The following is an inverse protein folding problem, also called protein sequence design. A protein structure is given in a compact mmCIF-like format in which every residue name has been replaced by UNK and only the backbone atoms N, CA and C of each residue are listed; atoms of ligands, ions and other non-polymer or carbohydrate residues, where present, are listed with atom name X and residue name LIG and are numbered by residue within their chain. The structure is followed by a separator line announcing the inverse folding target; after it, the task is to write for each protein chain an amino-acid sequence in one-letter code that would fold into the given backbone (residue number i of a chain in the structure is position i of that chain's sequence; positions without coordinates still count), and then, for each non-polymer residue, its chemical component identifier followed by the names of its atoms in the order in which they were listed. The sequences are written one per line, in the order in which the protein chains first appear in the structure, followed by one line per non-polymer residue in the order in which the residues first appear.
data_IF_473398332418
#
_entry.id   IF_473398332418
#
_cell.length_a   1.000
_cell.length_b   1.000
_cell.length_c   1.000
_cell.angle_alpha   90.00
_cell.angle_beta   90.00
_cell.angle_gamma   90.00
#
_symmetry.space_group_name_H-M   'P 1'
#
loop_
_entity.id
_entity.type
_entity.pdbx_description
1 polymer ?
#
# COMPACT_ATOMS: atom_id res chain seq x y z
N UNK A 1 22.44 -15.54 10.78
CA UNK A 1 21.84 -16.58 9.53
C UNK A 1 22.23 -15.70 8.09
N UNK A 2 21.69 -16.65 6.75
CA UNK A 2 22.23 -16.37 5.57
C UNK A 2 22.27 -14.85 5.19
N UNK A 3 20.92 -14.00 5.65
CA UNK A 3 20.86 -12.71 4.98
C UNK A 3 21.92 -11.81 5.51
N UNK A 4 22.08 -11.67 7.08
CA UNK A 4 23.16 -10.82 7.76
C UNK A 4 24.66 -11.20 7.00
N UNK A 5 25.16 -12.33 6.45
CA UNK A 5 25.48 -12.80 6.60
C UNK A 5 26.24 -11.84 4.54
N UNK A 6 24.93 -12.16 3.56
CA UNK A 6 24.98 -11.24 2.30
C UNK A 6 25.25 -9.87 2.86
N UNK A 7 24.50 -9.36 3.68
CA UNK A 7 24.75 -7.90 3.82
C UNK A 7 25.95 -7.58 4.55
N UNK A 8 26.80 -8.22 5.18
CA UNK A 8 27.90 -8.36 5.71
C UNK A 8 29.12 -8.14 4.41
N UNK A 9 28.81 -8.90 3.58
CA UNK A 9 29.83 -9.27 2.51
C UNK A 9 29.72 -8.06 1.55
N UNK A 10 28.71 -7.49 1.28
CA UNK A 10 28.73 -6.29 0.47
C UNK A 10 29.46 -5.06 1.60
N UNK A 11 28.70 -5.10 2.71
CA UNK A 11 29.87 -3.85 3.09
C UNK A 11 31.03 -3.68 3.07
N UNK A 12 31.71 -5.04 3.60
CA UNK A 12 32.93 -5.14 3.59
C UNK A 12 33.60 -5.36 1.90
N UNK A 13 32.65 -4.85 0.70
CA UNK A 13 33.30 -4.81 -0.06
C UNK A 13 33.76 -6.03 -1.10
N UNK A 14 33.55 -6.93 -0.57
CA UNK A 14 33.59 -8.57 -1.01
C UNK A 14 32.78 -9.40 -2.22
N UNK A 15 31.62 -8.47 -2.05
CA UNK A 15 30.35 -8.43 -3.60
C UNK A 15 29.98 -7.25 -3.42
N UNK A 16 29.75 -6.89 -4.94
CA UNK A 16 29.60 -5.77 -5.74
C UNK A 16 28.33 -5.08 -5.12
N UNK A 17 27.96 -3.82 -5.03
CA UNK A 17 27.13 -3.22 -4.58
C UNK A 17 25.73 -3.30 -5.88
N UNK A 18 25.97 -3.64 -7.26
CA UNK A 18 25.21 -3.63 -8.22
C UNK A 18 24.55 -4.96 -8.23
N UNK A 19 24.83 -6.11 -7.46
CA UNK A 19 24.55 -7.39 -7.19
C UNK A 19 22.75 -7.42 -6.97
N UNK A 20 22.30 -7.80 -7.96
CA UNK A 20 20.79 -8.49 -8.11
C UNK A 20 20.99 -9.95 -6.69
N UNK A 21 20.09 -10.03 -5.88
CA UNK A 21 19.67 -10.94 -5.06
C UNK A 21 18.37 -11.18 -5.56
N UNK A 22 17.66 -12.73 -5.20
CA UNK A 22 16.45 -13.44 -4.96
C UNK A 22 16.36 -14.18 -4.05
N UNK A 23 16.15 -13.77 -2.75
CA UNK A 23 15.74 -14.58 -2.04
C UNK A 23 14.23 -15.04 -1.88
N UNK A 24 14.21 -16.62 -1.02
CA UNK A 24 13.07 -17.25 -1.29
C UNK A 24 12.90 -17.23 -0.12
N UNK A 25 11.90 -17.00 0.59
CA UNK A 25 11.22 -17.53 1.95
C UNK A 25 10.24 -18.63 1.71
N UNK A 26 10.25 -19.99 2.16
CA UNK A 26 9.49 -20.73 2.50
C UNK A 26 8.97 -21.48 3.56
N UNK A 27 8.16 -21.76 3.95
CA UNK A 27 7.09 -21.69 5.42
C UNK A 27 5.98 -22.69 4.89
N UNK A 28 5.83 -23.79 6.02
CA UNK A 28 4.94 -24.65 5.91
C UNK A 28 4.25 -24.07 7.11
N UNK A 29 2.72 -24.50 6.86
CA UNK A 29 2.11 -24.60 7.80
C UNK A 29 1.38 -25.89 7.75
N UNK A 30 1.92 -26.49 8.96
CA UNK A 30 0.92 -28.27 9.37
C UNK A 30 -0.38 -28.23 10.26
N UNK A 31 -1.01 -28.72 9.60
CA UNK A 31 -2.22 -29.12 10.51
C UNK A 31 -2.27 -29.42 11.76
N UNK A 32 -3.65 -29.73 11.82
CA UNK A 32 -3.57 -30.85 13.58
C UNK A 32 -2.93 -31.64 13.41
N UNK A 33 -2.34 -31.72 14.59
CA UNK A 33 -1.06 -32.77 15.03
C UNK A 33 0.06 -32.79 14.33
N UNK A 34 0.40 -31.69 13.71
CA UNK A 34 1.93 -31.93 12.86
C UNK A 34 1.71 -32.83 11.91
N UNK A 35 0.68 -33.76 11.62
CA UNK A 35 0.76 -34.95 10.75
C UNK A 35 0.42 -34.77 9.67
N UNK A 36 0.09 -33.49 8.69
CA UNK A 36 -0.57 -33.30 7.59
C UNK A 36 0.19 -32.01 6.89
N UNK A 37 0.48 -31.65 6.25
CA UNK A 37 0.68 -29.90 6.26
C UNK A 37 -0.41 -29.78 5.38
N UNK A 38 -0.79 -28.71 5.55
CA UNK A 38 -2.05 -27.81 5.23
C UNK A 38 -1.68 -27.09 4.02
N UNK A 39 -0.57 -26.50 4.65
CA UNK A 39 -0.24 -25.25 3.18
C UNK A 39 1.29 -25.42 3.33
N UNK A 40 1.75 -24.57 1.88
CA UNK A 40 2.95 -24.69 1.83
C UNK A 40 3.29 -23.40 1.12
N UNK A 41 3.87 -22.45 1.73
CA UNK A 41 4.18 -20.82 1.29
C UNK A 41 5.50 -20.75 0.62
N UNK A 42 5.84 -20.03 -0.87
CA UNK A 42 7.45 -19.94 -1.40
C UNK A 42 6.67 -18.55 -1.66
N UNK A 43 8.04 -17.88 -1.40
CA UNK A 43 7.70 -16.48 -2.01
C UNK A 43 9.31 -16.13 -2.32
N UNK A 44 9.33 -15.23 -3.57
CA UNK A 44 10.82 -14.83 -3.95
C UNK A 44 10.54 -13.56 -4.26
N UNK A 45 11.60 -13.14 -3.58
CA UNK A 45 12.04 -10.97 -4.28
C UNK A 45 12.74 -11.20 -4.82
N UNK A 46 13.02 -10.52 -6.49
CA UNK A 46 13.80 -10.31 -6.96
C UNK A 46 14.52 -8.61 -6.26
N UNK A 47 15.68 -8.52 -5.66
CA UNK A 47 15.52 -6.77 -5.47
C UNK A 47 17.69 -6.80 -5.52
N UNK A 48 18.16 -5.57 -4.96
CA UNK A 48 19.42 -5.55 -5.25
C UNK A 48 20.21 -5.40 -3.59
N UNK A 49 21.02 -6.43 -3.53
CA UNK A 49 21.77 -6.49 -2.11
C UNK A 49 22.47 -5.76 -1.33
N UNK A 50 21.97 -4.35 -1.70
CA UNK A 50 21.92 -3.12 -0.23
C UNK A 50 21.06 -3.04 0.27
N UNK A 51 19.48 -3.17 -0.41
CA UNK A 51 18.43 -3.40 0.80
C UNK A 51 18.47 -4.65 1.99
N UNK A 52 19.19 -5.53 1.59
CA UNK A 52 19.98 -6.39 2.88
C UNK A 52 20.83 -5.88 3.70
N UNK A 53 21.27 -4.45 3.44
CA UNK A 53 22.13 -3.40 5.12
C UNK A 53 21.18 -2.56 5.15
N UNK A 54 21.42 -2.83 6.98
CA UNK A 54 20.57 -2.52 8.05
C UNK A 54 20.48 -0.89 7.69
N UNK A 55 21.47 -0.31 7.13
CA UNK A 55 21.90 1.62 7.54
C UNK A 55 21.69 1.93 6.03
N UNK A 56 21.12 0.84 5.18
CA UNK A 56 21.64 1.50 3.74
C UNK A 56 19.69 2.75 3.50
N UNK A 57 20.19 3.61 2.93
CA UNK A 57 18.39 4.64 3.30
C UNK A 57 17.69 4.06 2.00
N UNK A 58 18.14 3.53 0.75
CA UNK A 58 17.43 2.77 -0.10
C UNK A 58 16.37 1.49 1.00
N UNK A 59 16.67 0.72 2.02
CA UNK A 59 15.91 -0.30 2.89
C UNK A 59 15.27 0.34 3.52
N UNK A 60 15.10 1.82 3.85
CA UNK A 60 14.70 2.36 5.10
C UNK A 60 13.34 2.60 3.33
N UNK A 61 13.54 3.29 3.05
CA UNK A 61 12.83 3.99 1.59
C UNK A 61 12.00 2.76 1.38
N UNK A 62 12.49 1.51 0.84
CA UNK A 62 11.58 0.14 0.65
C UNK A 62 10.35 -0.08 2.06
N UNK A 63 10.75 -0.06 2.87
CA UNK A 63 10.19 0.12 4.27
C UNK A 63 8.94 1.18 4.43
N UNK A 64 9.16 2.09 4.32
CA UNK A 64 8.76 3.04 4.32
C UNK A 64 7.69 2.90 2.84
N UNK A 65 8.19 2.73 1.65
CA UNK A 65 6.87 2.27 0.80
C UNK A 65 6.15 1.32 0.62
N UNK A 66 6.10 -0.04 1.64
CA UNK A 66 5.26 -0.48 1.86
C UNK A 66 4.63 -0.26 3.04
N UNK A 67 5.04 0.82 3.81
CA UNK A 67 3.51 1.52 4.62
C UNK A 67 2.74 2.37 4.25
N UNK A 68 3.60 3.44 3.25
CA UNK A 68 2.70 4.42 2.41
C UNK A 68 1.35 2.97 1.30
N UNK A 69 1.60 1.95 0.83
CA UNK A 69 1.09 1.31 0.46
C UNK A 69 0.12 0.77 1.34
N UNK A 70 0.06 0.20 2.53
CA UNK A 70 -0.43 0.00 3.70
C UNK A 70 -1.51 1.00 3.96
N UNK A 71 -1.15 2.05 4.23
CA UNK A 71 -1.93 3.18 4.67
C UNK A 71 -3.00 3.57 3.72
N UNK A 72 -2.77 3.93 2.33
CA UNK A 72 -3.61 4.03 1.21
C UNK A 72 -4.19 3.06 1.15
N UNK A 73 -3.70 1.44 1.35
CA UNK A 73 -5.30 0.79 1.13
C UNK A 73 -6.12 0.77 2.52
N UNK A 74 -5.87 1.45 3.61
CA UNK A 74 -6.77 1.76 4.82
C UNK A 74 -7.74 2.33 4.72
N UNK A 75 -6.70 3.74 3.68
CA UNK A 75 -8.06 4.49 3.27
C UNK A 75 -8.91 3.67 2.57
N UNK A 76 -8.79 2.97 1.69
CA UNK A 76 -9.69 2.45 0.68
C UNK A 76 -11.01 1.92 1.13
N UNK A 77 -10.48 0.84 2.29
CA UNK A 77 -11.27 -0.04 3.44
C UNK A 77 -12.34 0.86 4.09
N UNK A 78 -11.77 1.95 4.29
CA UNK A 78 -12.80 3.08 4.99
C UNK A 78 -13.57 3.67 4.42
N UNK A 79 -12.88 3.72 2.93
CA UNK A 79 -14.01 4.46 1.79
C UNK A 79 -15.49 3.47 1.35
N UNK A 80 -14.86 1.54 1.39
CA UNK A 80 -15.94 0.90 1.17
C UNK A 80 -16.67 1.00 2.69
N UNK A 81 -16.37 0.80 3.67
CA UNK A 81 -17.27 0.84 4.65
C UNK A 81 -18.42 2.14 4.98
N UNK A 82 -17.83 3.48 4.75
CA UNK A 82 -18.51 4.27 4.17
C UNK A 82 -19.27 4.31 2.94
N UNK A 83 -19.83 3.94 2.08
CA UNK A 83 -20.36 3.44 1.61
C UNK A 83 -21.51 2.51 1.49
N UNK A 84 -21.09 1.43 2.40
CA UNK A 84 -21.81 0.39 2.86
C UNK A 84 -22.93 1.09 3.59
N UNK A 85 -22.20 2.07 4.45
CA UNK A 85 -23.08 3.10 5.55
C UNK A 85 -23.89 4.11 4.91
N UNK A 86 -23.50 4.22 3.83
CA UNK A 86 -24.60 5.34 2.96
C UNK A 86 -25.67 4.51 2.85
N UNK A 87 -25.26 3.64 2.46
CA UNK A 87 -26.56 2.44 1.40
C UNK A 87 -27.47 1.93 2.62
N UNK A 88 -26.82 1.80 3.18
CA UNK A 88 -28.22 1.31 4.68
C UNK A 88 -27.28 0.24 5.42
N UNK A 89 -26.33 -0.28 5.27
CA UNK A 89 -25.61 -1.34 5.71
C UNK A 89 -25.16 -1.18 6.98
N UNK A 90 -24.74 -2.43 7.79
CA UNK A 90 -24.12 -1.88 8.99
C UNK A 90 -22.82 -2.45 9.06
N UNK A 91 -21.91 -1.63 10.17
CA UNK A 91 -20.69 -1.57 10.39
C UNK A 91 -19.75 -3.07 10.09
N UNK A 92 -20.54 -3.91 11.17
CA UNK A 92 -19.78 -5.20 11.08
C UNK A 92 -19.73 -6.14 9.72
N UNK A 93 -20.46 -5.62 8.34
CA UNK A 93 -20.15 -6.05 6.96
C UNK A 93 -18.97 -5.46 6.78
N UNK A 94 -17.94 -6.07 6.95
CA UNK A 94 -16.24 -5.96 6.56
C UNK A 94 -16.22 -6.57 4.93
N UNK A 95 -16.84 -7.52 4.38
CA UNK A 95 -16.84 -7.60 3.08
C UNK A 95 -16.69 -7.40 2.09
N UNK A 96 -16.89 -5.71 2.01
CA UNK A 96 -16.91 -4.58 0.85
C UNK A 96 -15.61 -4.65 1.31
N UNK A 97 -15.21 -4.08 2.18
CA UNK A 97 -13.90 -3.39 2.40
C UNK A 97 -12.52 -4.75 2.55
N UNK A 98 -12.85 -6.00 3.15
CA UNK A 98 -11.87 -6.75 2.58
C UNK A 98 -11.98 -6.90 0.78
N UNK A 99 -12.64 -6.98 0.43
CA UNK A 99 -12.37 -7.00 -1.13
C UNK A 99 -11.83 -5.84 -2.05
N UNK A 100 -11.96 -4.48 -1.16
CA UNK A 100 -11.21 -3.67 -2.11
C UNK A 100 -9.95 -3.36 -1.33
N UNK A 101 -9.31 -4.02 -0.25
CA UNK A 101 -7.78 -3.95 0.45
C UNK A 101 -7.40 -5.77 -0.66
N UNK A 102 -8.39 -6.21 -1.05
CA UNK A 102 -7.92 -7.46 -1.72
C UNK A 102 -7.34 -7.19 -3.17
N UNK A 103 -8.31 -6.50 -3.67
CA UNK A 103 -8.40 -5.93 -5.11
C UNK A 103 -7.00 -4.89 -5.09
N UNK A 104 -7.14 -3.98 -4.25
CA UNK A 104 -5.76 -3.16 -3.73
C UNK A 104 -4.31 -4.20 -3.85
N UNK A 105 -4.24 -4.63 -3.02
CA UNK A 105 -3.07 -5.34 -2.86
C UNK A 105 -2.55 -6.39 -4.11
N UNK A 106 -3.72 -7.13 -4.90
CA UNK A 106 -3.50 -7.67 -6.25
C UNK A 106 -2.86 -6.75 -7.28
N UNK A 107 -3.10 -5.28 -7.25
CA UNK A 107 -2.47 -4.42 -7.83
C UNK A 107 -1.50 -4.20 -7.52
N UNK A 108 -1.19 -4.06 -6.53
CA UNK A 108 0.05 -3.12 -5.61
C UNK A 108 1.43 -4.15 -5.41
N UNK A 109 0.90 -5.39 -5.33
CA UNK A 109 2.07 -6.59 -4.93
C UNK A 109 2.88 -6.34 -6.41
N UNK A 110 2.44 -6.16 -7.57
CA UNK A 110 2.92 -6.60 -8.88
C UNK A 110 4.14 -5.48 -9.05
N UNK A 111 3.42 -4.82 -8.85
CA UNK A 111 3.69 -3.03 -8.94
C UNK A 111 5.21 -2.67 -7.70
N UNK A 112 4.66 -3.32 -6.86
CA UNK A 112 5.95 -3.06 -5.71
C UNK A 112 7.04 -4.15 -6.26
N UNK A 113 6.72 -5.37 -6.37
CA UNK A 113 7.94 -6.14 -7.15
C UNK A 113 8.35 -6.06 -8.10
N UNK A 114 8.08 -5.01 -9.04
CA UNK A 114 8.68 -4.40 -10.53
C UNK A 114 9.57 -3.33 -10.28
N UNK A 115 8.85 -2.57 -9.29
CA UNK A 115 9.71 -1.05 -8.83
C UNK A 115 10.66 -1.64 -7.70
N UNK A 116 10.81 -2.90 -6.67
CA UNK A 116 11.59 -3.24 -5.94
C UNK A 116 13.03 -4.07 -7.07
N UNK A 117 12.97 -4.40 -7.73
CA UNK A 117 13.88 -5.35 -9.02
C UNK A 117 14.90 -3.73 -9.71
N UNK A 118 14.01 -2.85 -9.53
CA UNK A 118 14.84 -1.55 -10.62
C UNK A 118 15.10 -0.66 -9.75
N UNK A 119 15.45 -1.15 -8.36
CA UNK A 119 15.87 -0.08 -6.54
C UNK A 119 18.11 -0.85 -7.13
N UNK A 120 18.59 0.06 -7.10
CA UNK A 120 20.10 0.40 -7.12
C UNK A 120 20.68 1.11 -6.61
N UNK A 121 22.43 1.20 -6.78
CA UNK A 121 23.38 2.13 -5.97
C UNK A 121 23.11 3.47 -6.40
N UNK A 122 22.49 3.43 -7.89
CA UNK A 122 22.18 5.24 -8.26
C UNK A 122 20.62 5.70 -8.58
N UNK A 123 20.01 5.09 -7.72
CA UNK A 123 18.66 5.45 -7.17
C UNK A 123 18.51 6.42 -6.39
N UNK A 124 18.05 7.14 -6.56
CA UNK A 124 17.62 8.46 -4.98
C UNK A 124 16.51 8.04 -4.59
N UNK A 125 17.06 7.76 -2.51
CA UNK A 125 15.96 7.17 -2.14
C UNK A 125 14.68 7.90 -2.18
N UNK A 126 14.91 9.08 -2.00
CA UNK A 126 13.63 10.10 -2.15
C UNK A 126 12.68 10.38 -3.33
N UNK A 127 13.74 10.51 -4.38
CA UNK A 127 12.98 10.34 -5.67
C UNK A 127 11.73 8.93 -6.27
N UNK A 128 12.89 7.57 -5.57
CA UNK A 128 12.34 6.48 -5.72
C UNK A 128 10.78 6.45 -4.97
N UNK A 129 11.18 6.89 -3.32
CA UNK A 129 9.71 7.01 -3.05
C UNK A 129 8.58 8.00 -3.15
N UNK A 130 9.04 9.12 -4.31
CA UNK A 130 7.94 9.71 -4.39
C UNK A 130 7.34 9.27 -5.84
N UNK A 131 8.34 8.36 -6.96
CA UNK A 131 7.80 7.79 -7.61
C UNK A 131 6.33 6.86 -6.86
N UNK A 132 6.97 6.00 -6.44
CA UNK A 132 6.54 4.53 -5.35
C UNK A 132 4.90 5.44 -5.29
N UNK A 133 4.86 6.49 -4.31
CA UNK A 133 3.86 7.09 -4.34
C UNK A 133 2.65 7.53 -4.70
N UNK A 134 3.32 7.61 -5.93
CA UNK A 134 2.31 8.13 -7.47
C UNK A 134 1.62 6.49 -7.92
N UNK A 135 2.30 5.92 -7.69
CA UNK A 135 1.87 4.69 -8.66
C UNK A 135 0.81 3.87 -7.40
N UNK A 136 1.11 3.66 -6.25
CA UNK A 136 0.34 3.90 -5.07
C UNK A 136 -1.26 5.07 -5.37
N UNK A 137 -1.05 5.58 -5.35
CA UNK A 137 -2.09 7.26 -5.64
C UNK A 137 -3.42 6.91 -7.11
N UNK A 138 -2.30 6.62 -8.37
CA UNK A 138 -2.96 6.37 -9.18
C UNK A 138 -3.91 4.76 -8.84
N UNK A 139 -3.31 3.87 -8.59
CA UNK A 139 -3.92 2.54 -8.30
C UNK A 139 -5.06 2.82 -7.55
N UNK A 140 -4.77 3.06 -6.08
CA UNK A 140 -5.96 3.70 -5.10
C UNK A 140 -6.90 4.37 -5.34
N UNK A 141 -6.51 5.45 -5.93
CA UNK A 141 -7.20 6.32 -6.24
C UNK A 141 -8.31 5.50 -7.70
N UNK A 142 -8.19 5.20 -9.17
CA UNK A 142 -8.63 4.09 -9.57
C UNK A 142 -9.78 3.63 -9.10
N UNK A 143 -9.36 2.61 -8.13
CA UNK A 143 -10.10 1.81 -7.42
C UNK A 143 -11.29 2.39 -6.50
N UNK A 144 -10.98 3.50 -6.16
CA UNK A 144 -11.57 4.49 -4.83
C UNK A 144 -13.15 4.81 -5.85
N UNK A 145 -12.34 5.81 -7.33
CA UNK A 145 -13.26 5.91 -8.08
C UNK A 145 -14.95 4.84 -8.69
N UNK A 146 -14.28 3.54 -8.64
CA UNK A 146 -14.76 2.68 -8.97
C UNK A 146 -16.28 1.75 -8.02
N UNK A 147 -15.57 2.30 -7.04
CA UNK A 147 -16.46 1.93 -5.66
C UNK A 147 -17.52 2.79 -5.94
N UNK A 148 -17.01 4.03 -5.73
CA UNK A 148 -18.22 5.37 -5.71
C UNK A 148 -18.97 5.03 -6.90
N UNK A 149 -18.34 4.89 -7.85
CA UNK A 149 -19.56 4.98 -9.33
C UNK A 149 -20.27 3.43 -9.21
N UNK A 150 -20.02 2.42 -8.52
CA UNK A 150 -20.70 1.26 -8.13
C UNK A 150 -22.00 1.62 -6.83
N UNK A 151 -21.69 2.48 -5.66
CA UNK A 151 -22.44 2.96 -5.11
C UNK A 151 -23.81 2.91 -5.52
N UNK A 152 -24.79 2.17 -5.21
CA UNK A 152 -26.10 2.60 -5.99
C UNK A 152 -27.06 3.79 -5.82
N UNK A 153 -28.48 4.43 -5.85
CA UNK A 153 -28.90 5.39 -5.44
C UNK A 153 -29.24 5.92 -3.85
N UNK A 154 -29.24 4.56 -3.24
CA UNK A 154 -29.28 5.05 -1.63
C UNK A 154 -28.41 5.62 -1.23
N UNK A 155 -26.88 5.37 -1.15
CA UNK A 155 -25.88 5.77 -0.90
C UNK A 155 -25.53 6.96 -1.20
N UNK A 156 -25.78 6.97 -2.74
CA UNK A 156 -25.71 8.88 -3.46
C UNK A 156 -26.78 9.66 -2.57
N UNK A 157 -28.14 9.36 -2.02
CA UNK A 157 -28.75 10.11 -1.18
C UNK A 157 -28.43 10.01 0.20
N UNK A 158 -28.05 9.02 0.94
CA UNK A 158 -26.97 9.08 1.88
C UNK A 158 -28.04 9.03 3.24
N UNK A 159 -27.81 8.83 4.43
CA UNK A 159 -28.35 8.91 5.79
C UNK A 159 -27.34 9.66 6.76
N UNK A 160 -28.92 9.84 7.97
CA UNK A 160 -27.59 10.49 9.25
C UNK A 160 -27.28 9.12 9.91
N UNK A 161 -26.28 9.38 10.50
CA UNK A 161 -25.41 8.25 11.35
C UNK A 161 -24.68 9.15 12.45
N UNK A 162 -24.18 7.91 13.09
CA UNK A 162 -22.81 8.38 14.34
C UNK A 162 -21.95 8.35 13.86
N UNK A 163 -20.74 9.02 13.90
CA UNK A 163 -19.27 8.97 13.76
C UNK A 163 -18.61 8.48 15.11
N UNK A 164 -17.67 7.46 15.11
CA UNK A 164 -16.82 6.97 16.40
C UNK A 164 -16.44 7.92 17.38
N UNK A 165 -16.24 9.50 17.58
CA UNK A 165 -16.70 10.22 18.41
C UNK A 165 -18.57 10.62 18.99
N UNK A 166 -19.11 10.34 18.69
CA UNK A 166 -20.95 9.98 18.91
C UNK A 166 -21.18 11.67 18.09
N UNK A 167 -20.38 11.99 17.21
CA UNK A 167 -20.93 13.48 16.49
C UNK A 167 -22.02 12.76 15.67
N UNK A 168 -23.15 13.68 15.07
CA UNK A 168 -24.51 13.26 14.08
C UNK A 168 -23.55 13.61 12.83
N UNK A 169 -23.50 12.54 11.80
CA UNK A 169 -22.96 12.73 10.44
C UNK A 169 -23.85 12.36 9.65
N UNK A 170 -23.86 12.94 8.37
CA UNK A 170 -24.30 12.16 7.25
C UNK A 170 -23.33 11.33 6.59
N UNK A 171 -23.81 10.47 6.35
CA UNK A 171 -23.03 9.73 5.45
C UNK A 171 -23.83 9.55 3.73
N UNK A 172 -22.75 10.16 2.95
CA UNK A 172 -23.39 9.91 1.44
C UNK A 172 -22.14 9.42 0.66
N UNK A 173 -22.36 9.10 -0.83
CA UNK A 173 -21.39 8.44 -1.44
C UNK A 173 -20.08 9.82 -1.68
N UNK A 174 -20.94 11.44 -2.02
CA UNK A 174 -20.21 12.48 -2.40
C UNK A 174 -19.16 12.64 -0.77
N UNK A 175 -20.11 12.63 0.57
CA UNK A 175 -19.25 12.86 1.40
C UNK A 175 -18.28 11.69 1.52
N UNK A 176 -18.44 10.31 1.32
CA UNK A 176 -17.25 9.42 1.33
C UNK A 176 -15.98 9.85 0.85
N UNK A 177 -16.16 9.83 -0.30
CA UNK A 177 -15.61 10.13 -1.75
C UNK A 177 -14.62 11.10 -1.11
N UNK A 178 -15.24 12.45 -0.23
CA UNK A 178 -14.11 13.71 0.13
C UNK A 178 -13.19 13.46 1.52
N UNK A 179 -13.89 12.48 2.06
CA UNK A 179 -13.02 11.83 2.72
C UNK A 179 -11.84 11.17 2.77
N UNK A 180 -12.38 10.58 1.52
CA UNK A 180 -11.44 9.58 0.82
C UNK A 180 -10.14 10.03 0.28
N UNK A 181 -10.59 11.20 -0.44
CA UNK A 181 -9.43 11.80 -1.60
C UNK A 181 -8.42 12.77 -0.39
N UNK A 182 -8.99 13.58 1.04
CA UNK A 182 -8.57 13.94 1.64
C UNK A 182 -7.52 13.33 2.73
N UNK A 183 -8.10 11.97 3.32
CA UNK A 183 -7.57 10.65 3.32
C UNK A 183 -6.23 10.06 2.25
N UNK A 184 -6.62 9.97 1.12
CA UNK A 184 -5.09 9.69 0.20
C UNK A 184 -4.60 10.68 0.22
N UNK A 185 -4.96 11.81 0.46
CA UNK A 185 -3.99 13.00 0.17
C UNK A 185 -3.21 13.05 1.57
N UNK A 186 -3.07 12.87 2.75
CA UNK A 186 -2.37 12.65 3.89
C UNK A 186 -1.84 11.34 4.04
N UNK A 187 -2.56 9.89 3.50
CA UNK A 187 -1.52 8.43 3.23
C UNK A 187 0.05 9.04 2.06
N UNK A 188 -0.19 10.10 1.38
CA UNK A 188 0.96 10.09 0.50
C UNK A 188 0.96 11.72 0.20
N UNK A 189 1.91 11.67 0.80
CA UNK A 189 1.98 13.61 0.97
C UNK A 189 2.67 14.12 0.09
N UNK A 190 3.88 12.88 -0.70
CA UNK A 190 5.03 13.31 -1.94
C UNK A 190 4.37 13.69 -2.99
N UNK A 191 2.91 12.75 -3.09
CA UNK A 191 2.12 13.52 -3.87
C UNK A 191 1.77 15.18 -4.58
N UNK A 192 1.69 15.59 -3.07
CA UNK A 192 0.86 16.84 -2.80
C UNK A 192 1.91 18.13 -3.53
N UNK A 193 3.24 17.34 -2.84
CA UNK A 193 4.63 18.63 -2.80
C UNK A 193 4.45 18.84 -3.83
N UNK A 194 5.00 17.85 -5.26
CA UNK A 194 5.11 17.59 -6.49
C UNK A 194 4.17 18.95 -7.56
N UNK A 195 3.14 19.10 -6.88
CA UNK A 195 1.95 19.70 -7.52
C UNK A 195 2.14 20.99 -6.98
N UNK A 196 2.75 21.33 -5.69
CA UNK A 196 2.75 22.45 -5.85
C UNK A 196 4.20 23.42 -6.09
N UNK A 197 5.45 22.27 -6.01
CA UNK A 197 6.65 23.09 -7.10
C UNK A 197 6.40 22.90 -8.55
N UNK A 198 5.05 21.95 -8.92
CA UNK A 198 5.13 22.64 -10.04
C UNK A 198 4.28 23.77 -10.80
N UNK A 199 3.16 23.89 -9.90
CA UNK A 199 2.40 25.41 -9.85
C UNK A 199 3.49 26.79 -9.34
N UNK A 200 4.22 26.49 -9.17
CA UNK A 200 4.98 27.68 -8.33
C UNK A 200 6.36 27.78 -9.62
N UNK A 201 6.69 27.19 -10.36
CA UNK A 201 7.93 27.25 -11.54
C UNK A 201 7.45 27.61 -13.02
N UNK A 202 5.73 28.04 -12.71
CA UNK A 202 4.97 28.12 -13.96
C UNK A 202 4.13 29.66 -13.33
N UNK A 203 4.88 30.28 -12.92
CA UNK A 203 4.41 32.05 -12.43
C UNK A 203 5.83 32.51 -12.71
#
# INVERSE_FOLDING_TARGET
MVIQWLARLTVTGVISHHMQVRPRAVSVAYGSKQSVIDEVFSDALAMNVLLLVEHSALRATVIDASADAEAAVQVLRRLATNLVRAAGGRDTDSGEAERAAERAYAVLDRAFRDWLATLGPDSDPVAERAWWQRQVWRAVDRLGRELVTAAGPAAWVGRPGVDRAGKSVHYSSSQAEAWFRTGLARALPMVAERTQQRQEETV
#
